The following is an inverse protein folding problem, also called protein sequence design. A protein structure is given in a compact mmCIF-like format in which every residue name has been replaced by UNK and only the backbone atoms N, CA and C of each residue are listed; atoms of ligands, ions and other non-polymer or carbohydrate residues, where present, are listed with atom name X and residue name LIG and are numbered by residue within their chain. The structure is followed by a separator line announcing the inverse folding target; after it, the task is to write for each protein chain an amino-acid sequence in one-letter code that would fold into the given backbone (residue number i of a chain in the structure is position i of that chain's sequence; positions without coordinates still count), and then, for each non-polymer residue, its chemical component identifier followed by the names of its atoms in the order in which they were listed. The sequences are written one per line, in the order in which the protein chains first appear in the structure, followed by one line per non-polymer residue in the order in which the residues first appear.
data_IF_615446805543
#
_entry.id   IF_615446805543
#
_cell.length_a   1.000
_cell.length_b   1.000
_cell.length_c   1.000
_cell.angle_alpha   90.00
_cell.angle_beta   90.00
_cell.angle_gamma   90.00
#
_symmetry.space_group_name_H-M   'P 1'
#
loop_
_entity.id
_entity.type
_entity.pdbx_description
1 polymer ?
#
# COMPACT_ATOMS: atom_id res chain seq x y z
N UNK A 1 24.16 2.98 2.49
CA UNK A 1 24.30 3.83 3.50
C UNK A 1 24.87 4.91 3.47
N UNK A 2 25.85 5.40 2.41
CA UNK A 2 26.14 6.68 1.86
C UNK A 2 25.60 8.03 1.65
N UNK A 3 23.92 7.43 1.61
CA UNK A 3 23.12 8.85 1.59
C UNK A 3 22.28 8.67 2.91
N UNK A 4 22.62 8.44 4.12
CA UNK A 4 22.47 8.71 5.51
C UNK A 4 23.28 9.80 5.99
N UNK A 5 22.33 11.06 6.25
CA UNK A 5 22.36 12.34 6.51
C UNK A 5 21.89 13.00 8.25
N UNK A 6 22.37 13.52 9.04
CA UNK A 6 21.42 14.15 10.17
C UNK A 6 19.92 14.65 9.37
N UNK A 7 20.15 15.31 8.32
CA UNK A 7 18.68 16.01 7.61
C UNK A 7 17.71 15.05 7.27
N UNK A 8 18.10 13.93 7.02
CA UNK A 8 17.06 12.53 6.34
C UNK A 8 16.37 11.94 7.43
N UNK A 9 17.56 11.97 8.99
CA UNK A 9 16.84 11.45 10.22
C UNK A 9 15.61 12.68 10.63
N UNK A 10 16.33 14.43 10.37
CA UNK A 10 15.40 15.28 10.81
C UNK A 10 14.16 15.25 9.74
N UNK A 11 13.74 14.91 8.63
CA UNK A 11 12.64 14.91 7.72
C UNK A 11 12.30 13.51 8.56
N UNK A 12 13.04 12.52 8.47
CA UNK A 12 12.47 11.42 8.82
C UNK A 12 11.18 11.45 10.00
N UNK A 13 11.95 12.49 11.08
CA UNK A 13 11.39 12.81 12.79
C UNK A 13 10.03 13.79 12.26
N UNK A 14 10.18 14.78 11.08
CA UNK A 14 8.70 15.27 10.60
C UNK A 14 7.70 14.57 10.08
N UNK A 15 8.34 13.62 9.21
CA UNK A 15 7.47 12.32 8.65
C UNK A 15 6.52 11.80 9.98
N UNK A 16 7.23 11.24 10.98
CA UNK A 16 6.78 10.44 12.19
C UNK A 16 6.13 11.25 12.61
N UNK A 17 6.24 12.47 13.07
CA UNK A 17 5.86 13.21 13.97
C UNK A 17 3.81 13.81 13.43
N UNK A 18 4.39 13.71 12.29
CA UNK A 18 3.01 13.86 11.91
C UNK A 18 1.53 13.72 12.34
N UNK A 19 0.78 14.36 13.00
CA UNK A 19 -0.76 13.47 13.62
C UNK A 19 -0.12 13.13 14.69
N UNK A 20 0.86 13.10 15.17
CA UNK A 20 0.88 12.52 16.39
C UNK A 20 1.63 13.49 17.62
N UNK A 21 1.71 14.82 17.12
CA UNK A 21 2.33 15.85 17.97
C UNK A 21 2.04 16.23 19.85
N UNK A 22 0.51 15.97 19.75
CA UNK A 22 0.05 15.75 21.42
C UNK A 22 0.43 14.48 21.93
N UNK A 23 1.39 13.89 21.54
CA UNK A 23 1.85 12.56 22.35
C UNK A 23 2.87 12.69 23.31
N UNK A 24 2.81 12.58 24.44
CA UNK A 24 3.88 12.35 25.64
C UNK A 24 5.25 12.15 24.96
N UNK A 25 5.14 10.90 24.07
CA UNK A 25 6.45 9.87 23.61
C UNK A 25 7.08 10.89 22.23
N UNK A 26 6.16 11.88 21.68
CA UNK A 26 6.69 12.80 20.79
C UNK A 26 7.00 13.89 21.14
N UNK A 27 6.32 14.40 22.14
CA UNK A 27 7.03 15.56 23.25
C UNK A 27 8.08 15.73 23.07
N UNK A 28 8.20 14.55 24.38
CA UNK A 28 9.71 14.11 24.93
C UNK A 28 10.97 14.02 24.50
N UNK A 29 10.55 13.07 23.03
CA UNK A 29 11.69 13.06 21.86
C UNK A 29 11.97 14.00 21.25
N UNK A 30 10.74 15.07 20.95
CA UNK A 30 11.23 16.11 20.28
C UNK A 30 12.48 17.52 20.96
N UNK A 31 11.40 17.63 22.55
CA UNK A 31 12.61 18.57 23.58
C UNK A 31 14.15 18.24 23.64
N UNK A 32 14.55 17.16 22.64
CA UNK A 32 16.09 17.07 22.77
C UNK A 32 16.56 16.38 21.83
N UNK A 33 17.60 17.28 21.03
CA UNK A 33 17.67 16.96 19.83
C UNK A 33 18.66 15.82 19.23
N UNK A 34 19.70 15.74 20.76
CA UNK A 34 19.96 14.57 21.21
C UNK A 34 19.58 13.07 20.64
N UNK A 35 18.57 13.15 20.49
CA UNK A 35 17.53 11.72 20.27
C UNK A 35 17.61 11.77 19.04
N UNK A 36 17.38 13.17 18.58
CA UNK A 36 17.90 12.45 16.72
C UNK A 36 19.26 12.23 16.18
N UNK A 37 20.20 12.72 16.56
CA UNK A 37 21.68 12.91 16.60
C UNK A 37 21.92 11.09 16.92
N UNK A 38 21.15 10.61 18.15
CA UNK A 38 21.76 8.97 18.44
C UNK A 38 21.30 7.87 17.37
N UNK A 39 19.79 8.71 16.91
CA UNK A 39 19.76 7.64 15.78
C UNK A 39 20.33 7.35 14.45
N UNK A 40 20.75 8.47 14.29
CA UNK A 40 21.56 8.94 12.85
C UNK A 40 22.99 8.14 13.17
N UNK A 41 23.63 8.51 14.37
CA UNK A 41 24.79 7.56 14.90
C UNK A 41 24.47 5.96 14.95
N UNK A 42 23.79 5.45 15.67
CA UNK A 42 23.26 4.12 15.95
C UNK A 42 22.74 3.57 14.36
N UNK A 43 22.12 4.14 13.19
CA UNK A 43 22.53 3.51 11.92
C UNK A 43 23.50 3.72 11.45
N UNK A 44 24.71 4.58 11.15
CA UNK A 44 25.51 4.54 10.77
C UNK A 44 26.92 3.69 11.12
N UNK A 45 26.89 3.48 12.56
CA UNK A 45 27.60 2.35 13.29
C UNK A 45 27.15 1.12 12.70
N UNK A 46 26.26 1.18 12.21
CA UNK A 46 25.04 -0.50 11.60
C UNK A 46 24.97 -0.95 13.30
N UNK A 47 25.16 -0.38 14.55
CA UNK A 47 24.11 -0.69 15.90
C UNK A 47 22.80 -1.64 15.64
N UNK A 48 22.88 -2.73 16.10
CA UNK A 48 21.27 -3.46 16.60
C UNK A 48 20.26 -2.15 16.80
N UNK A 49 19.00 -2.50 16.43
CA UNK A 49 17.69 -2.06 15.78
C UNK A 49 16.29 -2.91 16.50
N UNK A 50 16.52 -2.23 17.92
CA UNK A 50 15.02 -3.20 18.46
C UNK A 50 13.94 -2.78 18.05
N UNK A 51 13.23 -3.30 17.30
CA UNK A 51 11.26 -2.66 17.39
C UNK A 51 10.47 -3.25 18.27
N UNK A 52 10.34 -3.33 19.20
CA UNK A 52 9.06 -3.46 19.70
C UNK A 52 7.96 -3.43 19.50
N UNK A 53 6.70 -3.94 19.26
CA UNK A 53 5.26 -3.38 19.12
C UNK A 53 4.55 -3.96 20.21
N UNK A 54 3.46 -3.48 20.34
CA UNK A 54 2.34 -3.25 21.34
C UNK A 54 0.91 -3.76 20.43
N UNK A 55 0.49 -4.47 20.81
CA UNK A 55 -0.95 -4.67 19.30
C UNK A 55 -2.39 -4.09 20.49
N UNK A 56 -2.88 -3.56 18.99
CA UNK A 56 -4.21 -3.05 19.20
C UNK A 56 -5.49 -3.42 18.42
N UNK A 57 -6.59 -4.16 18.91
CA UNK A 57 -7.77 -4.50 17.49
C UNK A 57 -8.11 -3.23 17.66
N UNK A 58 -8.05 -2.73 16.13
CA UNK A 58 -9.58 -1.97 15.65
C UNK A 58 -10.28 -2.25 14.81
N UNK A 59 -11.16 -1.28 15.28
CA UNK A 59 -12.38 -2.29 14.50
C UNK A 59 -12.73 -1.04 13.51
N UNK A 60 -12.70 -1.75 11.85
CA UNK A 60 -12.71 -0.50 10.68
C UNK A 60 -14.30 0.14 10.66
N UNK A 61 -14.02 1.29 9.72
CA UNK A 61 -15.91 1.49 9.69
C UNK A 61 -16.84 0.44 9.09
N UNK A 62 -15.86 -0.12 8.45
CA UNK A 62 -17.22 -1.70 7.75
C UNK A 62 -17.17 -2.73 8.94
N UNK A 63 -16.98 -2.42 9.77
CA UNK A 63 -17.09 -3.33 11.19
C UNK A 63 -15.89 -4.64 11.79
N UNK A 64 -15.18 -4.80 10.24
CA UNK A 64 -14.09 -5.61 10.13
C UNK A 64 -12.94 -5.51 11.29
N UNK A 65 -12.60 -6.42 12.14
CA UNK A 65 -11.85 -6.20 12.90
C UNK A 65 -10.53 -6.41 12.43
N UNK A 66 -8.84 -5.55 13.21
CA UNK A 66 -7.65 -5.37 12.37
C UNK A 66 -6.35 -5.26 13.92
N UNK A 67 -5.72 -6.12 14.11
CA UNK A 67 -4.97 -5.81 15.20
C UNK A 67 -3.61 -5.14 14.42
N UNK A 68 -3.40 -4.02 14.99
CA UNK A 68 -2.35 -2.66 14.28
C UNK A 68 -1.27 -3.01 15.66
N UNK A 69 -0.25 -3.06 14.93
CA UNK A 69 1.08 -2.97 16.00
C UNK A 69 1.64 -1.79 15.75
N UNK A 70 1.75 -1.11 17.25
CA UNK A 70 2.61 0.49 17.50
C UNK A 70 3.45 0.15 18.09
N UNK A 71 4.23 0.77 17.06
CA UNK A 71 5.97 0.79 17.52
C UNK A 71 5.93 2.33 18.35
N UNK A 72 7.01 2.20 19.24
CA UNK A 72 7.74 3.51 19.78
C UNK A 72 7.91 4.65 18.50
N UNK A 73 7.84 5.98 19.68
CA UNK A 73 8.23 7.10 18.32
C UNK A 73 9.67 6.84 17.73
N UNK A 74 10.81 6.37 18.75
CA UNK A 74 11.64 6.12 18.09
C UNK A 74 11.85 4.97 17.10
N UNK A 75 11.43 4.17 17.25
CA UNK A 75 11.08 3.03 15.60
C UNK A 75 10.37 3.36 15.01
N UNK A 76 9.65 4.31 15.14
CA UNK A 76 9.08 4.54 14.04
C UNK A 76 10.19 5.93 13.43
N UNK A 77 10.73 7.05 13.96
CA UNK A 77 11.58 7.61 13.42
C UNK A 77 12.77 6.79 12.62
N UNK A 78 13.47 5.58 13.01
CA UNK A 78 14.37 4.65 11.90
C UNK A 78 13.36 4.02 11.15
N UNK A 79 12.16 3.63 11.29
CA UNK A 79 11.37 3.05 9.96
C UNK A 79 11.66 4.24 8.63
N UNK A 80 10.87 5.60 9.28
CA UNK A 80 10.94 6.71 8.49
C UNK A 80 12.07 6.93 7.82
N UNK A 81 13.28 7.30 8.45
CA UNK A 81 14.66 6.95 7.90
C UNK A 81 15.03 5.92 7.03
N UNK A 82 14.86 4.92 7.36
CA UNK A 82 14.77 3.52 6.58
C UNK A 82 14.68 3.60 4.84
N UNK A 83 12.66 4.39 5.13
CA UNK A 83 12.12 4.40 3.77
C UNK A 83 12.64 5.62 2.96
N UNK A 84 12.91 6.67 3.66
CA UNK A 84 13.14 7.90 3.09
C UNK A 84 15.00 7.41 2.49
N UNK A 85 15.85 6.55 3.27
CA UNK A 85 17.25 6.14 2.53
C UNK A 85 16.81 5.36 1.19
N UNK A 86 16.12 4.35 1.28
CA UNK A 86 16.11 3.62 -0.27
C UNK A 86 14.56 3.82 -1.14
N UNK A 87 14.20 4.96 -1.06
CA UNK A 87 13.11 5.70 -1.06
C UNK A 87 13.23 5.62 -2.67
N UNK A 88 14.53 6.33 -3.14
CA UNK A 88 14.89 6.06 -4.94
C UNK A 88 14.84 4.93 -5.14
N UNK A 89 15.50 3.83 -4.92
CA UNK A 89 15.74 2.42 -5.91
C UNK A 89 14.62 1.85 -5.67
N UNK A 90 13.78 1.92 -4.63
CA UNK A 90 12.65 1.44 -4.68
C UNK A 90 11.17 1.74 -5.51
N UNK A 91 10.83 2.98 -5.85
CA UNK A 91 10.42 4.27 -6.53
C UNK A 91 10.51 3.71 -7.94
N UNK A 92 11.93 3.84 -8.28
CA UNK A 92 11.98 3.38 -9.67
C UNK A 92 11.44 2.02 -10.37
N UNK A 93 11.37 1.07 -9.90
CA UNK A 93 10.65 0.09 -10.28
C UNK A 93 9.42 -0.52 -9.81
N UNK A 94 8.76 0.71 -9.46
CA UNK A 94 7.29 0.22 -9.31
C UNK A 94 6.50 0.79 -10.61
N UNK A 95 5.27 -0.85 -10.59
CA UNK A 95 4.44 -0.33 -11.89
C UNK A 95 3.36 1.04 -11.59
N UNK A 96 3.64 1.36 -13.00
CA UNK A 96 2.80 2.61 -13.16
C UNK A 96 0.99 2.15 -12.82
N UNK A 97 0.46 0.95 -12.86
CA UNK A 97 -0.49 0.43 -12.48
C UNK A 97 -0.72 0.44 -11.12
N UNK A 98 0.12 0.54 -9.95
CA UNK A 98 -0.20 0.36 -8.50
C UNK A 98 -0.22 2.02 -8.44
N UNK A 99 -1.60 2.31 -7.66
CA UNK A 99 -1.54 3.46 -6.78
C UNK A 99 -2.18 3.85 -5.39
N UNK A 100 -1.47 2.57 -4.78
CA UNK A 100 -1.83 3.40 -3.08
C UNK A 100 -0.23 3.74 -2.20
N UNK A 101 -0.23 4.66 -1.73
CA UNK A 101 0.74 4.79 -0.67
C UNK A 101 1.98 5.42 -1.46
N UNK A 102 2.53 6.09 -2.62
CA UNK A 102 2.86 6.49 -2.88
C UNK A 102 2.55 7.81 -3.53
N UNK A 103 3.55 9.04 -2.75
CA UNK A 103 3.59 10.06 -2.91
C UNK A 103 2.95 10.24 -4.37
N UNK A 104 2.32 10.88 -4.69
CA UNK A 104 1.35 11.69 -5.97
C UNK A 104 0.50 10.87 -6.75
N UNK A 105 0.43 9.67 -6.25
CA UNK A 105 -0.51 8.48 -6.92
C UNK A 105 -1.62 8.60 -5.94
N UNK A 106 -3.00 8.06 -6.19
CA UNK A 106 -3.99 7.81 -5.54
C UNK A 106 -5.67 8.40 -6.15
N UNK A 107 -6.31 8.08 -5.48
CA UNK A 107 -8.01 8.68 -5.44
C UNK A 107 -7.50 10.11 -5.56
N UNK A 108 -8.29 11.31 -6.82
CA UNK A 108 -7.76 12.57 -6.79
C UNK A 108 -6.54 12.73 -7.20
N UNK A 109 -5.59 11.95 -7.39
CA UNK A 109 -3.83 12.58 -7.83
C UNK A 109 -4.04 13.26 -8.80
N UNK A 110 -3.12 14.74 -8.81
CA UNK A 110 -3.13 15.71 -9.57
C UNK A 110 -2.44 15.45 -10.77
N UNK A 111 -1.84 14.29 -11.41
CA UNK A 111 -1.64 13.88 -12.36
C UNK A 111 -2.64 12.98 -12.80
N UNK A 112 -3.84 12.86 -14.39
CA UNK A 112 -4.72 12.04 -14.04
C UNK A 112 -4.47 10.55 -14.54
N UNK A 113 -2.88 10.25 -15.00
CA UNK A 113 -2.39 8.71 -15.08
C UNK A 113 -2.24 8.23 -13.81
N UNK A 114 -2.20 8.84 -12.93
CA UNK A 114 -1.95 8.63 -11.15
C UNK A 114 -3.27 8.10 -10.71
N UNK A 115 -4.31 8.83 -10.83
CA UNK A 115 -5.45 8.57 -10.61
C UNK A 115 -6.45 7.23 -10.92
N UNK A 116 -6.16 6.42 -9.98
CA UNK A 116 -6.85 4.84 -10.15
C UNK A 116 -8.44 4.99 -10.46
N UNK A 117 -8.88 6.07 -10.49
CA UNK A 117 -10.62 6.05 -10.45
C UNK A 117 -10.79 6.34 -11.94
N UNK A 118 -9.92 7.60 -12.57
CA UNK A 118 -9.79 8.44 -13.56
C UNK A 118 -9.43 7.00 -14.68
N UNK A 119 -7.79 6.59 -14.23
CA UNK A 119 -7.94 5.09 -15.22
C UNK A 119 -8.81 4.32 -15.41
N UNK A 120 -9.59 3.62 -14.19
CA UNK A 120 -10.45 2.57 -14.79
C UNK A 120 -11.95 3.56 -15.40
N UNK A 121 -12.13 4.48 -15.25
CA UNK A 121 -12.98 5.11 -16.03
C UNK A 121 -12.60 5.84 -17.43
N UNK A 122 -11.31 5.51 -17.77
CA UNK A 122 -10.92 5.59 -19.24
C UNK A 122 -10.77 4.34 -19.58
N UNK A 123 -10.39 2.97 -19.14
CA UNK A 123 -10.39 1.84 -19.41
C UNK A 123 -11.93 1.50 -19.84
N UNK A 124 -12.55 2.05 -19.13
CA UNK A 124 -14.44 1.23 -19.42
C UNK A 124 -14.92 2.14 -20.59
N UNK A 125 -14.77 3.64 -20.43
CA UNK A 125 -15.14 4.42 -21.80
C UNK A 125 -14.56 4.06 -22.74
N UNK A 126 -13.21 4.17 -23.33
CA UNK A 126 -12.60 4.14 -24.14
C UNK A 126 -12.51 2.44 -24.99
N UNK A 127 -11.87 1.54 -24.07
CA UNK A 127 -11.73 0.61 -24.77
C UNK A 127 -12.88 -0.20 -24.61
N UNK A 128 -13.71 -0.29 -23.48
CA UNK A 128 -15.13 -0.90 -23.71
C UNK A 128 -15.00 -2.99 -24.00
N UNK A 129 -14.33 -2.89 -22.51
CA UNK A 129 -13.74 -4.42 -22.20
C UNK A 129 -15.39 -5.42 -22.06
N UNK A 130 -15.09 -6.09 -22.31
CA UNK A 130 -16.31 -7.57 -21.94
C UNK A 130 -16.67 -7.62 -20.82
N UNK A 131 -15.11 -7.12 -19.70
CA UNK A 131 -15.56 -7.64 -18.23
C UNK A 131 -14.21 -7.28 -17.64
N UNK A 132 -14.34 -7.61 -16.68
CA UNK A 132 -13.58 -7.63 -15.93
C UNK A 132 -13.40 -8.90 -14.96
N UNK A 133 -11.91 -9.08 -14.38
CA UNK A 133 -11.37 -9.86 -13.10
C UNK A 133 -11.04 -8.97 -12.12
N UNK A 134 -12.10 -9.27 -10.54
CA UNK A 134 -11.17 -8.68 -9.26
C UNK A 134 -10.48 -9.45 -8.79
N UNK A 135 -9.52 -9.24 -8.04
CA UNK A 135 -9.62 -10.11 -7.26
C UNK A 135 -8.92 -9.64 -6.14
N UNK A 136 -8.86 -10.29 -4.65
CA UNK A 136 -8.48 -10.12 -3.18
C UNK A 136 -7.45 -11.06 -3.11
N UNK A 137 -6.40 -10.62 -2.27
CA UNK A 137 -5.69 -11.35 -1.48
C UNK A 137 -5.86 -11.61 -0.16
N UNK A 138 -6.27 -12.90 0.19
CA UNK A 138 -6.17 -13.36 1.57
C UNK A 138 -5.62 -13.43 2.85
N UNK A 139 -5.54 -11.88 3.40
CA UNK A 139 -4.83 -12.00 4.65
C UNK A 139 -3.80 -11.31 4.28
N UNK A 140 -3.34 -10.51 3.17
CA UNK A 140 -2.06 -10.60 2.44
C UNK A 140 -0.79 -10.32 3.26
N UNK A 141 -1.11 -9.17 4.51
CA UNK A 141 -0.01 -8.60 5.25
C UNK A 141 0.19 -9.70 6.59
N UNK A 142 -0.83 -10.31 7.29
CA UNK A 142 -0.32 -11.55 7.92
C UNK A 142 -0.07 -12.98 7.11
N UNK A 143 0.06 -13.12 5.36
CA UNK A 143 0.65 -14.29 4.65
C UNK A 143 1.75 -13.92 4.15
N UNK A 144 2.30 -12.64 4.49
CA UNK A 144 3.69 -12.06 4.10
C UNK A 144 4.31 -13.03 4.49
N UNK A 145 5.08 -14.11 3.38
CA UNK A 145 6.30 -14.93 4.04
C UNK A 145 7.84 -14.04 4.06
N UNK A 146 8.48 -14.11 5.04
CA UNK A 146 9.62 -13.44 5.33
C UNK A 146 10.82 -13.56 4.16
N UNK A 147 11.04 -14.81 3.96
CA UNK A 147 12.12 -15.45 2.98
C UNK A 147 11.76 -15.07 1.62
N UNK A 148 10.79 -14.64 1.25
CA UNK A 148 9.90 -14.26 0.12
C UNK A 148 10.73 -12.88 -0.01
N UNK A 149 9.94 -12.15 1.04
CA UNK A 149 10.34 -10.78 1.05
C UNK A 149 11.92 -10.44 1.32
N UNK A 150 12.63 -10.97 1.83
CA UNK A 150 13.94 -10.94 2.15
C UNK A 150 14.63 -10.82 0.84
N UNK A 151 14.32 -11.95 -0.07
CA UNK A 151 15.08 -11.76 -1.12
C UNK A 151 14.81 -11.05 -2.70
N UNK A 152 13.66 -10.68 -2.13
CA UNK A 152 13.03 -9.12 -2.85
C UNK A 152 13.68 -8.53 -2.53
N UNK A 153 14.80 -8.11 -1.26
CA UNK A 153 15.25 -6.82 -0.85
C UNK A 153 16.75 -7.09 -1.33
N UNK A 154 17.23 -8.40 -1.25
CA UNK A 154 18.13 -8.38 -1.44
C UNK A 154 18.56 -8.43 -3.49
N UNK A 155 17.36 -8.58 -3.65
CA UNK A 155 17.39 -8.20 -5.63
C UNK A 155 17.40 -6.60 -6.12
N UNK A 156 16.99 -6.29 -5.17
CA UNK A 156 17.28 -4.37 -4.91
C UNK A 156 18.14 -3.71 -4.55
N UNK A 157 18.63 -3.84 -3.17
CA UNK A 157 19.80 -3.37 -2.53
C UNK A 157 21.23 -4.48 -2.30
N UNK A 158 22.17 -3.80 -2.11
CA UNK A 158 23.69 -4.62 -2.10
C UNK A 158 24.36 -4.40 -0.58
N UNK A 159 23.77 -3.13 0.06
CA UNK A 159 24.33 -2.79 1.45
C UNK A 159 23.32 -3.67 2.34
N UNK A 160 24.70 -4.87 2.87
CA UNK A 160 23.99 -5.79 3.80
C UNK A 160 23.60 -5.23 5.20
N UNK A 161 23.77 -3.38 5.38
CA UNK A 161 23.32 -2.42 6.60
C UNK A 161 22.08 -2.68 6.48
N UNK A 162 21.94 -1.67 5.05
CA UNK A 162 20.60 -1.52 5.01
C UNK A 162 19.78 -2.84 5.01
N UNK A 163 19.90 -4.26 4.42
CA UNK A 163 19.36 -5.26 4.23
C UNK A 163 18.91 -5.66 6.05
N UNK A 164 19.81 -5.76 6.82
CA UNK A 164 19.72 -5.80 8.16
C UNK A 164 18.60 -5.23 8.95
N UNK A 165 18.77 -4.00 8.65
CA UNK A 165 17.75 -3.11 9.27
C UNK A 165 16.28 -3.33 8.62
N UNK A 166 16.59 -3.46 7.41
CA UNK A 166 15.12 -3.84 6.39
C UNK A 166 14.21 -5.18 7.31
N UNK A 167 15.22 -6.32 7.44
CA UNK A 167 14.76 -7.41 7.78
C UNK A 167 14.23 -7.46 9.28
N UNK A 168 14.93 -6.14 10.38
CA UNK A 168 14.08 -6.13 11.57
C UNK A 168 13.04 -5.48 11.57
N UNK A 169 12.80 -4.47 10.79
CA UNK A 169 11.56 -2.90 10.65
C UNK A 169 10.52 -3.80 9.92
N UNK A 170 10.93 -4.96 9.26
CA UNK A 170 9.50 -5.66 7.97
C UNK A 170 8.44 -6.41 9.02
N UNK A 171 9.05 -7.06 9.68
CA UNK A 171 7.78 -8.14 10.58
C UNK A 171 7.74 -7.79 11.99
N UNK A 172 6.42 -8.20 12.24
CA UNK A 172 6.12 -8.28 13.40
C UNK A 172 5.18 -10.20 13.49
N UNK A 173 5.15 -10.27 15.13
CA UNK A 173 4.46 -11.57 15.34
C UNK A 173 3.57 -12.28 14.56
N UNK A 174 2.76 -11.13 14.33
CA UNK A 174 1.52 -11.44 13.39
C UNK A 174 1.84 -11.40 11.20
N UNK A 175 3.46 -11.01 11.25
CA UNK A 175 3.31 -10.95 9.41
C UNK A 175 3.66 -9.28 9.60
N UNK A 176 3.34 -8.90 8.14
CA UNK A 176 3.80 -7.20 8.13
C UNK A 176 2.76 -6.56 9.01
N UNK A 177 3.66 -5.72 9.99
CA UNK A 177 3.07 -5.04 10.93
C UNK A 177 1.90 -3.59 10.57
N UNK A 178 0.72 -4.00 10.21
CA UNK A 178 -0.36 -2.78 10.40
C UNK A 178 -0.34 -1.54 10.90
N UNK A 179 -0.24 -0.62 10.44
CA UNK A 179 -0.04 0.43 10.96
C UNK A 179 1.64 1.04 10.94
N UNK A 180 2.37 0.83 10.21
CA UNK A 180 3.71 0.83 10.20
C UNK A 180 3.97 1.23 8.80
N UNK A 181 4.99 2.51 8.62
CA UNK A 181 5.68 3.41 7.21
C UNK A 181 6.07 1.92 6.42
N UNK A 182 6.95 1.29 6.99
CA UNK A 182 7.24 0.03 6.27
C UNK A 182 6.59 -0.88 5.59
N UNK A 183 5.12 -1.57 6.13
CA UNK A 183 4.49 -2.56 5.81
C UNK A 183 4.35 -2.09 4.41
N UNK A 184 3.22 -1.15 3.60
CA UNK A 184 3.07 -0.72 2.56
C UNK A 184 4.24 -0.53 1.44
N UNK A 185 5.79 0.05 1.80
CA UNK A 185 6.97 -0.11 1.18
C UNK A 185 6.71 -1.62 0.66
N UNK A 186 6.75 -2.87 1.73
CA UNK A 186 6.94 -4.11 1.22
C UNK A 186 5.99 -4.74 0.58
N UNK A 187 4.93 -4.42 0.69
CA UNK A 187 3.92 -5.18 0.29
C UNK A 187 4.18 -4.74 -1.44
N UNK A 188 4.67 -3.44 -1.61
CA UNK A 188 4.79 -3.17 -3.17
C UNK A 188 6.04 -3.75 -3.57
N UNK A 189 7.17 -3.91 -2.50
CA UNK A 189 8.56 -4.88 -3.14
C UNK A 189 7.78 -6.34 -3.90
N UNK A 190 7.28 -6.63 -2.68
CA UNK A 190 6.68 -8.08 -3.12
C UNK A 190 5.91 -8.25 -4.37
N UNK A 191 5.28 -7.05 -4.82
CA UNK A 191 3.68 -7.25 -5.65
C UNK A 191 4.96 -6.74 -7.17
N UNK A 192 6.04 -6.02 -7.18
CA UNK A 192 6.74 -5.35 -8.46
C UNK A 192 6.60 -6.56 -9.13
N UNK A 193 7.39 -7.56 -9.21
CA UNK A 193 7.32 -9.05 -9.83
C UNK A 193 6.13 -9.82 -10.29
N UNK A 194 5.19 -9.43 -9.37
CA UNK A 194 3.67 -9.60 -9.90
C UNK A 194 3.39 -9.02 -11.20
N UNK A 195 2.92 -7.53 -10.57
CA UNK A 195 3.04 -6.62 -11.51
C UNK A 195 3.60 -6.95 -12.94
N UNK A 196 4.77 -7.17 -13.06
CA UNK A 196 5.74 -7.33 -14.35
C UNK A 196 4.91 -8.29 -14.95
N UNK A 197 4.51 -9.93 -14.08
CA UNK A 197 3.87 -10.69 -14.73
C UNK A 197 2.25 -10.40 -15.85
N UNK A 198 1.83 -9.83 -14.91
CA UNK A 198 0.71 -9.36 -15.61
C UNK A 198 0.63 -8.42 -16.51
N UNK A 199 1.76 -7.72 -16.32
CA UNK A 199 1.68 -7.14 -18.12
C UNK A 199 3.03 -7.96 -19.34
N UNK A 200 3.81 -8.40 -18.50
CA UNK A 200 4.53 -9.19 -19.92
C UNK A 200 4.59 -10.48 -20.08
N UNK A 201 4.35 -11.29 -18.82
CA UNK A 201 3.60 -12.80 -19.44
C UNK A 201 1.86 -13.34 -19.67
N UNK A 202 1.18 -12.76 -18.93
CA UNK A 202 -0.14 -12.36 -19.40
C UNK A 202 -0.83 -11.21 -20.61
N UNK A 203 0.04 -10.29 -20.88
CA UNK A 203 0.36 -9.42 -21.52
C UNK A 203 -1.13 -8.52 -21.78
N UNK A 204 -1.44 -8.47 -20.13
CA UNK A 204 -3.14 -7.72 -19.67
C UNK A 204 -2.71 -6.49 -19.62
N UNK A 205 -2.84 -5.63 -20.69
CA UNK A 205 -2.84 -4.09 -20.66
C UNK A 205 -3.54 -3.07 -20.00
N UNK A 206 -4.42 -3.84 -19.63
CA UNK A 206 -5.81 -2.95 -18.53
C UNK A 206 -5.91 -3.45 -17.28
N UNK A 207 -5.16 -3.14 -16.26
CA UNK A 207 -4.52 -3.71 -15.37
C UNK A 207 -4.83 -2.39 -14.15
N UNK A 208 -5.40 -2.48 -12.90
CA UNK A 208 -5.18 -1.65 -11.76
C UNK A 208 -4.86 -2.34 -10.59
N UNK A 209 -3.89 -1.76 -9.61
CA UNK A 209 -3.60 -2.06 -8.32
C UNK A 209 -3.69 -1.15 -7.10
N UNK A 210 -4.55 -1.24 -6.24
CA UNK A 210 -4.78 -0.82 -5.08
C UNK A 210 -4.27 -1.34 -3.54
N UNK A 211 -3.01 -1.76 -3.92
CA UNK A 211 -2.57 -2.36 -2.67
C UNK A 211 -3.02 -4.04 -2.69
N UNK A 212 -3.82 -4.85 -2.08
CA UNK A 212 -4.09 -5.75 -2.48
C UNK A 212 -5.16 -6.17 -3.10
N UNK A 213 -5.79 -4.82 -3.08
CA UNK A 213 -7.12 -4.89 -4.55
C UNK A 213 -6.65 -4.78 -5.83
N UNK A 214 -6.88 -6.06 -6.71
CA UNK A 214 -6.15 -6.08 -7.93
C UNK A 214 -7.45 -6.25 -8.89
N UNK A 215 -7.38 -5.09 -10.10
CA UNK A 215 -8.50 -5.94 -11.30
C UNK A 215 -7.89 -5.61 -12.16
N UNK A 216 -8.16 -6.22 -13.50
CA UNK A 216 -7.93 -6.76 -14.85
C UNK A 216 -9.01 -6.39 -15.25
N UNK A 217 -9.12 -5.74 -17.00
CA UNK A 217 -10.17 -5.99 -17.48
C UNK A 217 -9.99 -6.01 -19.49
N UNK A 218 -10.52 -7.00 -19.74
CA UNK A 218 -10.54 -7.59 -21.13
C UNK A 218 -11.72 -8.65 -21.33
N UNK A 219 -11.28 -9.22 -22.32
CA UNK A 219 -11.94 -10.54 -23.01
C UNK A 219 -12.73 -11.36 -21.76
N UNK A 220 -13.42 -11.76 -21.93
CA UNK A 220 -14.00 -13.44 -21.56
C UNK A 220 -12.96 -14.14 -21.03
N UNK A 221 -12.42 -14.74 -22.24
CA UNK A 221 -11.51 -16.20 -22.27
C UNK A 221 -10.25 -15.90 -21.35
N UNK A 222 -9.70 -14.76 -22.14
CA UNK A 222 -8.31 -14.38 -21.45
C UNK A 222 -8.71 -13.75 -19.47
N UNK A 223 -9.90 -13.27 -19.52
CA UNK A 223 -9.89 -13.40 -17.72
C UNK A 223 -9.79 -14.69 -17.30
N UNK A 224 -10.71 -15.61 -17.67
CA UNK A 224 -10.63 -16.78 -17.19
C UNK A 224 -9.05 -17.46 -17.30
N UNK A 225 -8.31 -17.69 -18.06
CA UNK A 225 -6.90 -17.96 -18.48
C UNK A 225 -6.00 -17.22 -17.24
N UNK A 226 -6.51 -15.89 -16.89
CA UNK A 226 -5.46 -15.09 -16.35
C UNK A 226 -6.00 -15.41 -14.85
N UNK A 227 -6.75 -15.87 -14.46
CA UNK A 227 -7.66 -16.47 -12.83
C UNK A 227 -6.48 -17.61 -12.72
N UNK A 228 -6.67 -18.45 -13.29
CA UNK A 228 -5.54 -19.41 -12.98
C UNK A 228 -3.90 -19.27 -12.70
N UNK A 229 -3.55 -18.59 -14.06
CA UNK A 229 -2.24 -18.55 -13.67
C UNK A 229 -1.98 -17.39 -12.85
N UNK A 230 -2.68 -16.21 -12.56
CA UNK A 230 -2.47 -15.37 -11.20
C UNK A 230 -2.77 -16.02 -9.91
N UNK A 231 -3.43 -17.48 -9.86
CA UNK A 231 -3.68 -18.07 -8.49
C UNK A 231 -2.43 -18.49 -8.21
N UNK A 232 -1.78 -19.70 -9.54
CA UNK A 232 -0.84 -20.18 -9.43
C UNK A 232 0.76 -19.55 -9.57
N UNK A 233 0.54 -18.21 -9.91
CA UNK A 233 1.62 -17.28 -9.60
C UNK A 233 1.58 -16.81 -8.27
N UNK A 234 0.33 -16.53 -7.76
CA UNK A 234 0.78 -15.75 -6.37
C UNK A 234 1.14 -17.17 -5.53
N UNK A 235 0.65 -18.57 -5.54
CA UNK A 235 0.91 -19.70 -4.45
C UNK A 235 2.57 -19.75 -4.72
N UNK A 236 2.90 -19.94 -5.71
CA UNK A 236 4.22 -20.76 -5.58
C UNK A 236 5.02 -19.40 -5.83
N UNK A 237 5.52 -18.14 -5.74
CA UNK A 237 6.12 -17.39 -6.41
C UNK A 237 6.25 -16.57 -5.12
N UNK A 238 5.01 -16.25 -4.20
CA UNK A 238 4.72 -15.28 -3.67
C UNK A 238 4.07 -15.69 -1.65
N UNK A 239 3.19 -16.56 -2.29
CA UNK A 239 3.09 -17.61 -0.82
C UNK A 239 1.63 -16.95 -0.69
N UNK A 240 1.10 -16.42 -1.58
CA UNK A 240 -0.15 -15.95 -1.21
C UNK A 240 -1.39 -16.65 -1.69
N UNK A 241 -2.88 -16.40 -0.96
CA UNK A 241 -3.78 -17.35 -1.78
C UNK A 241 -4.87 -16.31 -2.06
N UNK A 242 -5.62 -16.20 -3.07
CA UNK A 242 -6.22 -15.46 -3.56
C UNK A 242 -8.04 -16.09 -2.78
N UNK A 243 -8.88 -15.24 -2.47
CA UNK A 243 -10.26 -15.35 -1.69
C UNK A 243 -10.64 -16.15 -3.11
N UNK A 244 -11.84 -17.12 -2.45
CA UNK A 244 -12.01 -18.23 -3.52
C UNK A 244 -13.30 -17.31 -4.42
N UNK A 245 -13.80 -16.13 -4.28
CA UNK A 245 -14.96 -15.81 -5.05
C UNK A 245 -14.96 -15.09 -6.19
N UNK A 246 -13.60 -14.93 -6.77
CA UNK A 246 -13.30 -13.94 -7.93
C UNK A 246 -13.34 -14.59 -9.13
N UNK A 247 -14.52 -14.21 -10.02
CA UNK A 247 -14.55 -15.06 -10.98
C UNK A 247 -14.59 -13.75 -12.17
N UNK A 248 -14.41 -13.77 -13.73
CA UNK A 248 -14.37 -12.49 -14.61
C UNK A 248 -15.93 -12.35 -14.84
N UNK A 249 -16.22 -11.12 -14.64
CA UNK A 249 -17.97 -10.68 -14.24
C UNK A 249 -18.05 -9.88 -15.84
N UNK A 250 -19.29 -9.89 -16.53
CA UNK A 250 -19.43 -9.05 -17.54
C UNK A 250 -19.62 -7.54 -17.20
N UNK A 251 -18.74 -6.31 -18.15
CA UNK A 251 -18.85 -5.10 -17.55
C UNK A 251 -20.96 -4.45 -17.15
N UNK A 252 -21.33 -5.19 -18.04
CA UNK A 252 -23.15 -4.72 -17.73
C UNK A 252 -23.31 -4.87 -16.58
N UNK A 253 -23.03 -5.85 -15.51
CA UNK A 253 -23.20 -5.96 -14.06
C UNK A 253 -22.62 -4.38 -13.17
N UNK A 254 -21.67 -3.60 -13.76
CA UNK A 254 -20.97 -2.56 -13.12
C UNK A 254 -19.72 -3.46 -12.02
N UNK A 255 -18.85 -2.50 -12.08
CA UNK A 255 -17.91 -2.70 -10.94
C UNK A 255 -17.92 -2.60 -9.58
N UNK A 256 -17.47 -2.67 -8.26
CA UNK A 256 -17.28 -1.89 -7.36
C UNK A 256 -16.16 -1.54 -6.45
N UNK A 257 -14.95 -0.85 -6.82
CA UNK A 257 -14.15 -0.89 -6.25
C UNK A 257 -13.43 0.34 -5.91
N UNK A 258 -12.73 0.51 -4.86
CA UNK A 258 -12.35 2.06 -4.40
C UNK A 258 -13.05 3.07 -3.52
N UNK A 259 -14.03 2.38 -3.56
CA UNK A 259 -15.92 2.97 -2.75
C UNK A 259 -16.37 3.63 -3.90
N UNK A 260 -16.57 3.22 -5.44
CA UNK A 260 -17.40 3.14 -6.26
C UNK A 260 -17.71 2.45 -7.57
N UNK A 261 -19.30 2.44 -8.00
CA UNK A 261 -19.20 1.56 -8.90
C UNK A 261 -19.08 2.14 -10.63
N UNK A 262 -18.38 1.69 -10.46
CA UNK A 262 -18.31 2.06 -12.69
C UNK A 262 -19.27 1.21 -13.17
N UNK A 263 -20.28 1.85 -14.38
CA UNK A 263 -20.88 1.14 -15.28
C UNK A 263 -20.06 2.02 -16.79
N UNK A 264 -20.96 1.25 -17.61
CA UNK A 264 -20.03 1.74 -18.84
C UNK A 264 -21.34 3.17 -19.26
N UNK A 265 -20.92 4.11 -19.25
CA UNK A 265 -21.04 5.13 -19.32
C UNK A 265 -21.28 6.01 -18.55
N UNK A 266 -21.26 5.92 -16.99
CA UNK A 266 -21.31 6.87 -15.77
C UNK A 266 -21.02 5.57 -14.50
N UNK A 267 -20.47 6.37 -13.72
CA UNK A 267 -19.52 6.07 -12.16
C UNK A 267 -20.73 6.63 -11.30
N UNK A 268 -20.81 5.62 -10.53
CA UNK A 268 -21.76 6.31 -8.71
C UNK A 268 -20.36 6.26 -7.75
N UNK A 269 -20.71 6.99 -6.31
CA UNK A 269 -20.26 6.65 -5.21
C UNK A 269 -21.29 5.56 -4.86
N UNK A 270 -20.20 4.06 -3.94
CA UNK A 270 -21.44 3.25 -3.15
C UNK A 270 -21.93 4.02 -2.24
N UNK A 271 -23.29 3.28 -2.14
CA UNK A 271 -24.36 3.52 -1.69
C UNK A 271 -23.94 3.59 -0.19
N UNK A 272 -23.49 2.47 0.76
CA UNK A 272 -22.64 2.64 2.16
C UNK A 272 -21.66 3.93 2.10
N UNK A 273 -21.41 4.37 1.40
CA UNK A 273 -20.00 5.95 1.55
C UNK A 273 -21.28 6.73 1.80
N UNK A 274 -22.76 7.17 0.89
CA UNK A 274 -23.30 7.78 0.20
C UNK A 274 -24.10 7.76 1.97
N UNK A 275 -24.43 6.98 2.45
CA UNK A 275 -25.26 6.72 4.10
C UNK A 275 -24.52 7.24 4.85
N UNK A 276 -23.41 6.75 5.19
CA UNK A 276 -22.10 7.19 5.69
C UNK A 276 -22.20 8.60 5.69
N UNK A 277 -21.75 9.32 4.52
CA UNK A 277 -21.31 10.92 4.30
C UNK A 277 -22.84 11.53 4.88
N UNK A 278 -23.95 11.10 4.43
CA UNK A 278 -25.43 11.55 4.93
C UNK A 278 -25.18 11.84 6.67
N UNK A 279 -24.96 10.23 7.76
CA UNK A 279 -24.86 10.89 8.64
C UNK A 279 -23.60 11.61 9.71
N UNK A 280 -22.83 11.66 8.77
CA UNK A 280 -21.11 12.82 9.28
C UNK A 280 -21.25 13.77 8.77
N UNK A 281 -21.87 14.18 7.51
CA UNK A 281 -21.92 15.66 6.84
C UNK A 281 -21.29 16.86 7.81
N UNK A 282 -22.33 16.83 8.93
CA UNK A 282 -22.11 17.92 10.02
C UNK A 282 -20.59 18.10 10.38
N UNK A 283 -19.90 16.77 10.57
CA UNK A 283 -18.83 17.35 10.40
C UNK A 283 -17.30 17.76 9.38
N UNK A 284 -16.78 18.62 9.72
CA UNK A 284 -16.08 19.36 9.09
C UNK A 284 -14.90 18.84 8.18
N UNK A 285 -14.45 17.73 8.92
CA UNK A 285 -13.21 17.04 8.55
C UNK A 285 -13.65 16.13 7.72
N UNK A 286 -14.93 15.05 7.86
CA UNK A 286 -15.64 14.02 7.49
C UNK A 286 -15.96 14.74 5.89
N UNK A 287 -16.83 15.31 5.92
CA UNK A 287 -17.32 16.40 5.11
C UNK A 287 -16.39 16.61 3.56
N UNK A 288 -14.93 17.39 4.22
CA UNK A 288 -13.90 17.68 2.89
C UNK A 288 -13.74 16.17 2.26
N UNK A 289 -13.30 15.34 3.49
CA UNK A 289 -12.70 13.85 2.49
C UNK A 289 -14.04 13.33 1.60
N UNK A 290 -15.37 13.83 2.03
CA UNK A 290 -16.41 13.22 1.18
C UNK A 290 -16.62 14.10 -0.13
N UNK A 291 -16.44 15.37 0.27
CA UNK A 291 -15.76 16.30 -0.82
C UNK A 291 -15.05 15.80 -2.24
N UNK A 292 -14.41 15.33 -1.49
CA UNK A 292 -13.04 14.79 -2.35
C UNK A 292 -13.98 13.30 -2.97
N UNK A 293 -14.43 12.49 -2.25
CA UNK A 293 -15.22 11.25 -3.29
C UNK A 293 -16.12 12.12 -3.88
N UNK A 294 -16.81 12.67 -3.74
CA UNK A 294 -17.61 13.09 -4.98
C UNK A 294 -17.20 13.63 -6.09
N UNK A 295 -16.08 14.34 -6.05
CA UNK A 295 -15.49 14.65 -7.09
C UNK A 295 -14.65 14.16 -8.18
N UNK A 296 -14.64 12.61 -7.78
CA UNK A 296 -14.28 11.00 -8.24
C UNK A 296 -15.67 10.19 -8.98
N UNK A 297 -16.92 10.30 -8.70
CA UNK A 297 -18.58 10.09 -9.35
C UNK A 297 -18.33 10.79 -10.92
#
# INVERSE_FOLDING_TARGET
MSRLTPELVHQAVINASRKHMCKNEVIEFLQDKENEYSVYRQLLKGESIDVEYRYKEVVSVNGKKRIVAISSFRSRVIMHTLMLLIKKEYAARLSDDCYNCIKGRGINASRKRYDPVRQIKRIIGRYRPWGYLQLDIRKCYESTRPEVLFACHEAIWKDKRILRYLQRVSFCDIGLPIGTPSSPMNQHIMMMAFDRFIRQDLKIRHYVRYADDIILFGDKDKLHEAKWRIANYLWYNLGYELKKDAHPTPMRNGTDILGYVFHCGYTRVRKSIKERMKRSWRNPRSRSSYLGILKGA
#
